data_IF_117292725989
#
_entry.id   IF_117292725989
#
_cell.length_a   1.000
_cell.length_b   1.000
_cell.length_c   1.000
_cell.angle_alpha   90.00
_cell.angle_beta   90.00
_cell.angle_gamma   90.00
#
_symmetry.space_group_name_H-M   'P 1'
#
loop_
_entity.id
_entity.type
_entity.pdbx_description
1 polymer ?
#
# COMPACT_ATOMS: atom_id res chain seq x y z
N UNK A 1 -38.75 25.12 1.41
CA UNK A 1 -37.57 25.42 2.32
C UNK A 1 -37.23 24.29 2.95
N UNK A 2 -36.96 23.32 2.34
CA UNK A 2 -36.56 22.09 2.63
C UNK A 2 -36.04 20.85 1.90
N UNK A 3 -34.60 21.08 2.02
CA UNK A 3 -33.47 19.83 1.55
C UNK A 3 -32.27 19.66 2.34
N UNK A 4 -32.84 19.25 3.16
CA UNK A 4 -31.73 18.31 3.93
C UNK A 4 -31.86 17.31 4.08
N UNK A 5 -31.63 16.33 3.03
CA UNK A 5 -31.83 14.83 2.93
C UNK A 5 -31.22 14.04 4.20
N UNK A 6 -31.97 13.82 5.56
CA UNK A 6 -31.26 13.40 7.04
C UNK A 6 -31.20 11.78 6.29
N UNK A 7 -29.80 11.15 6.11
CA UNK A 7 -29.64 9.49 6.11
C UNK A 7 -30.02 8.83 6.88
N UNK A 8 -31.30 8.51 6.80
CA UNK A 8 -32.11 7.62 7.65
C UNK A 8 -31.89 6.46 6.91
N UNK A 9 -31.79 4.86 7.53
CA UNK A 9 -32.29 3.34 6.78
C UNK A 9 -33.81 3.54 7.27
N UNK A 10 -33.96 2.90 5.96
CA UNK A 10 -35.73 2.64 5.75
C UNK A 10 -35.69 0.95 5.81
N UNK A 11 -36.65 0.75 6.19
CA UNK A 11 -36.84 -0.93 6.92
C UNK A 11 -36.60 -2.00 5.88
N UNK A 12 -36.83 -1.39 4.18
CA UNK A 12 -36.26 -2.13 3.32
C UNK A 12 -35.22 -2.45 3.23
N UNK A 13 -34.19 -1.08 3.30
CA UNK A 13 -32.83 -1.30 3.26
C UNK A 13 -32.50 -2.00 4.14
N UNK A 14 -33.33 -2.16 5.59
CA UNK A 14 -32.62 -3.33 6.56
C UNK A 14 -32.76 -4.25 6.06
N UNK A 15 -34.10 -5.10 5.57
CA UNK A 15 -34.47 -6.28 5.15
C UNK A 15 -33.58 -6.82 4.30
N UNK A 16 -32.59 -5.77 3.27
CA UNK A 16 -32.18 -6.06 1.97
C UNK A 16 -30.68 -6.39 2.70
N UNK A 17 -30.04 -5.57 3.30
CA UNK A 17 -28.96 -6.01 4.49
C UNK A 17 -28.79 -7.30 5.29
N UNK A 18 -29.71 -7.59 5.96
CA UNK A 18 -29.62 -8.70 6.48
C UNK A 18 -29.52 -10.09 5.73
N UNK A 19 -30.33 -10.01 4.93
CA UNK A 19 -30.63 -11.19 3.45
C UNK A 19 -28.88 -11.60 2.98
N UNK A 20 -28.18 -10.20 3.09
CA UNK A 20 -26.83 -10.36 2.32
C UNK A 20 -25.96 -10.79 3.52
N UNK A 21 -26.55 -11.13 5.00
CA UNK A 21 -25.41 -11.26 5.77
C UNK A 21 -25.20 -12.70 5.68
N UNK A 22 -23.87 -13.03 5.85
CA UNK A 22 -24.15 -15.25 6.01
C UNK A 22 -23.57 -15.78 7.51
N UNK A 23 -24.34 -16.36 7.74
CA UNK A 23 -24.27 -17.79 8.89
C UNK A 23 -22.68 -18.15 9.07
N UNK A 24 -22.73 -18.13 10.04
CA UNK A 24 -21.28 -18.68 10.73
C UNK A 24 -20.07 -18.13 10.63
N UNK A 25 -20.13 -16.88 10.11
CA UNK A 25 -18.86 -15.85 10.77
C UNK A 25 -18.59 -15.51 11.85
N UNK A 26 -17.07 -15.66 11.64
CA UNK A 26 -16.27 -15.51 13.29
C UNK A 26 -17.00 -13.77 13.74
N UNK A 27 -17.54 -13.68 15.23
CA UNK A 27 -17.84 -12.70 15.94
C UNK A 27 -17.12 -11.14 15.35
N UNK A 28 -17.51 -9.81 15.42
CA UNK A 28 -16.88 -9.09 15.90
C UNK A 28 -16.02 -9.05 17.00
N UNK A 29 -15.41 -8.20 17.35
CA UNK A 29 -14.35 -7.58 18.99
C UNK A 29 -15.50 -7.42 19.96
N UNK A 30 -16.47 -7.34 19.78
CA UNK A 30 -17.74 -7.41 20.54
C UNK A 30 -18.09 -8.29 21.01
N UNK A 31 -18.03 -9.52 20.35
CA UNK A 31 -18.42 -11.02 20.92
C UNK A 31 -20.01 -11.28 20.03
N UNK A 32 -20.59 -10.38 19.39
CA UNK A 32 -21.91 -10.75 18.97
C UNK A 32 -21.73 -11.35 17.89
N UNK A 33 -22.41 -12.16 17.60
CA UNK A 33 -23.16 -13.30 16.59
C UNK A 33 -23.55 -12.73 15.62
N UNK A 34 -23.33 -12.95 14.32
CA UNK A 34 -24.15 -12.33 13.12
C UNK A 34 -25.64 -12.86 13.34
N UNK A 35 -25.74 -14.04 13.25
CA UNK A 35 -27.27 -14.50 13.92
C UNK A 35 -28.21 -13.90 15.39
N UNK A 36 -27.33 -12.50 15.59
CA UNK A 36 -27.78 -12.25 16.89
C UNK A 36 -28.89 -10.93 16.47
N UNK A 37 -27.69 -10.44 15.18
CA UNK A 37 -28.12 -9.18 14.71
C UNK A 37 -29.14 -9.53 13.61
N UNK A 38 -29.17 -10.75 13.27
CA UNK A 38 -30.58 -11.12 12.11
C UNK A 38 -31.71 -11.60 12.69
N UNK A 39 -31.71 -11.94 14.02
CA UNK A 39 -32.74 -12.07 14.38
C UNK A 39 -33.53 -10.51 15.39
N UNK A 40 -32.78 -9.87 15.79
CA UNK A 40 -33.20 -8.54 16.20
C UNK A 40 -33.73 -7.42 15.40
N UNK A 41 -33.29 -7.60 13.98
CA UNK A 41 -33.47 -7.05 12.81
C UNK A 41 -35.08 -7.90 12.12
N UNK A 42 -35.15 -9.42 12.70
CA UNK A 42 -36.05 -9.76 12.03
C UNK A 42 -37.29 -9.62 13.45
N UNK A 43 -37.19 -9.64 14.12
CA UNK A 43 -38.21 -9.73 15.36
C UNK A 43 -38.65 -8.49 16.09
N UNK A 44 -37.45 -7.47 15.98
CA UNK A 44 -37.60 -5.73 16.42
C UNK A 44 -37.43 -5.16 15.37
N UNK A 45 -38.06 -5.03 14.12
CA UNK A 45 -37.64 -3.98 12.96
C UNK A 45 -37.74 -2.53 13.21
N UNK A 46 -38.56 -2.36 14.06
CA UNK A 46 -38.81 -0.60 14.23
C UNK A 46 -37.51 -0.18 15.32
N UNK A 47 -36.96 -0.77 15.91
CA UNK A 47 -36.74 -1.12 17.34
C UNK A 47 -35.27 -0.90 16.93
N UNK A 48 -34.66 -2.08 15.95
CA UNK A 48 -33.49 -2.22 15.45
C UNK A 48 -33.05 -0.82 14.45
N UNK A 49 -34.00 -0.40 13.44
CA UNK A 49 -34.32 0.32 12.82
C UNK A 49 -33.89 2.00 12.99
N UNK A 50 -34.44 2.05 14.01
CA UNK A 50 -34.42 3.01 15.41
C UNK A 50 -33.02 3.56 15.84
N UNK A 51 -32.82 2.30 16.59
CA UNK A 51 -30.97 2.55 17.06
C UNK A 51 -30.36 2.54 15.81
N UNK A 52 -29.96 1.80 14.52
CA UNK A 52 -29.12 1.87 13.68
C UNK A 52 -29.15 3.61 13.11
N UNK A 53 -30.51 4.21 12.95
CA UNK A 53 -30.69 5.68 12.40
C UNK A 53 -29.83 6.12 13.95
N UNK A 54 -30.07 6.12 15.00
CA UNK A 54 -29.46 7.04 16.07
C UNK A 54 -28.53 6.79 16.26
N UNK A 55 -27.18 5.58 15.71
CA UNK A 55 -25.82 5.83 15.81
C UNK A 55 -25.76 6.38 14.64
N UNK A 56 -26.12 6.49 13.45
CA UNK A 56 -26.52 7.20 12.01
C UNK A 56 -25.95 8.12 12.61
N UNK A 57 -26.61 8.87 12.88
CA UNK A 57 -26.75 10.30 13.31
C UNK A 57 -26.08 11.03 14.28
N UNK A 58 -25.61 10.08 14.97
CA UNK A 58 -24.04 10.63 16.04
C UNK A 58 -22.94 10.16 15.41
N UNK A 59 -23.30 9.21 14.42
CA UNK A 59 -21.53 9.82 13.20
C UNK A 59 -21.21 10.46 12.60
N UNK A 60 -20.51 11.38 12.81
CA UNK A 60 -20.30 12.93 11.84
C UNK A 60 -19.60 12.35 10.88
N UNK A 61 -20.16 11.74 9.82
CA UNK A 61 -18.93 11.29 8.20
C UNK A 61 -18.99 12.95 7.42
N UNK A 62 -18.07 13.27 7.39
CA UNK A 62 -17.97 14.36 6.60
C UNK A 62 -18.45 14.04 5.16
N UNK A 63 -19.67 15.38 4.78
CA UNK A 63 -20.23 14.93 3.57
C UNK A 63 -18.94 14.65 2.73
N UNK A 64 -19.86 13.87 1.93
CA UNK A 64 -18.59 13.48 0.93
C UNK A 64 -17.65 12.51 1.23
N UNK A 65 -17.18 11.74 2.12
CA UNK A 65 -16.62 10.74 2.62
C UNK A 65 -16.94 9.91 3.53
N UNK A 66 -17.63 8.78 2.76
CA UNK A 66 -17.67 7.42 3.08
C UNK A 66 -16.94 6.63 4.27
N UNK A 67 -15.23 7.01 3.97
CA UNK A 67 -14.67 6.20 4.41
C UNK A 67 -13.34 7.49 4.88
N UNK A 68 -13.34 7.53 6.49
CA UNK A 68 -11.98 8.23 7.16
C UNK A 68 -10.84 7.75 6.30
N UNK A 69 -10.20 8.10 4.91
CA UNK A 69 -9.48 7.69 4.39
C UNK A 69 -7.87 7.80 5.07
N UNK A 70 -7.98 8.94 5.92
CA UNK A 70 -6.81 9.28 6.74
C UNK A 70 -6.30 7.88 7.94
N UNK A 71 -7.44 7.52 7.98
CA UNK A 71 -7.60 5.80 9.06
C UNK A 71 -7.37 4.99 8.63
N UNK A 72 -7.73 5.18 7.45
CA UNK A 72 -7.86 3.84 6.54
C UNK A 72 -6.43 3.59 6.31
N UNK A 73 -5.78 4.25 5.47
CA UNK A 73 -4.67 4.47 4.71
C UNK A 73 -3.40 4.42 5.93
N UNK A 74 -3.78 4.79 7.24
CA UNK A 74 -2.58 5.01 8.47
C UNK A 74 -2.89 3.02 8.39
N UNK A 75 -3.59 2.82 8.92
CA UNK A 75 -3.87 1.27 9.51
C UNK A 75 -3.24 0.32 8.39
N UNK A 76 -3.12 0.79 6.88
CA UNK A 76 -2.47 0.00 5.99
C UNK A 76 -1.10 0.39 5.69
N UNK A 77 -0.83 1.71 6.36
CA UNK A 77 0.93 1.71 6.27
C UNK A 77 1.03 1.03 7.23
N UNK A 78 0.55 0.58 8.13
CA UNK A 78 1.35 -0.18 9.65
C UNK A 78 1.48 -1.43 8.99
N UNK A 79 0.50 -2.52 8.06
CA UNK A 79 0.97 -3.69 7.58
C UNK A 79 1.83 -3.55 6.43
N UNK A 80 1.68 -2.19 5.57
CA UNK A 80 2.84 -1.89 4.22
C UNK A 80 4.18 -2.19 4.67
N UNK A 81 4.44 -1.20 5.83
CA UNK A 81 5.80 -1.09 6.55
C UNK A 81 6.54 -2.63 7.11
N UNK A 82 5.37 -3.51 7.24
CA UNK A 82 6.04 -4.85 7.75
C UNK A 82 6.18 -5.58 6.38
N UNK A 83 5.54 -5.23 5.39
CA UNK A 83 5.56 -6.10 4.53
C UNK A 83 6.96 -5.94 3.47
N UNK A 84 7.22 -4.17 3.70
CA UNK A 84 8.29 -3.84 2.97
C UNK A 84 9.55 -4.22 3.91
N UNK A 85 9.49 -3.93 5.19
CA UNK A 85 10.18 -3.87 6.32
C UNK A 85 10.95 -2.40 6.05
N UNK A 86 10.15 -1.58 6.05
CA UNK A 86 10.48 0.09 5.59
C UNK A 86 10.56 0.89 7.06
N UNK A 87 11.67 1.63 6.52
CA UNK A 87 11.54 2.38 7.89
C UNK A 87 10.46 3.73 7.86
N UNK A 88 9.84 3.99 9.31
CA UNK A 88 8.89 4.92 9.53
C UNK A 88 8.77 5.74 8.95
N UNK A 89 9.64 6.48 8.59
CA UNK A 89 9.90 7.68 7.59
C UNK A 89 9.75 8.24 6.09
N UNK A 90 9.52 6.71 5.47
CA UNK A 90 9.19 6.88 4.23
C UNK A 90 7.96 7.37 3.88
N UNK A 91 7.47 8.31 3.15
CA UNK A 91 5.95 8.63 2.62
C UNK A 91 4.92 7.75 2.77
N UNK A 92 3.61 7.62 3.06
CA UNK A 92 2.89 6.92 2.40
C UNK A 92 2.76 6.37 1.03
N UNK A 93 2.90 6.97 0.38
CA UNK A 93 2.44 6.88 -0.82
C UNK A 93 3.88 5.99 -1.30
N UNK A 94 5.06 6.79 -0.90
CA UNK A 94 5.99 5.39 -1.59
C UNK A 94 6.09 4.32 -1.11
N UNK A 95 5.72 3.88 0.82
CA UNK A 95 5.54 2.56 1.02
C UNK A 95 4.52 2.17 0.19
N UNK A 96 3.32 2.33 -0.02
CA UNK A 96 2.63 1.49 -0.98
C UNK A 96 2.74 1.04 -2.28
N UNK A 97 3.75 1.95 -2.92
CA UNK A 97 4.07 1.45 -3.99
C UNK A 97 5.18 -0.01 -4.05
N UNK A 98 6.51 0.27 -2.93
CA UNK A 98 7.37 -0.71 -2.54
C UNK A 98 6.66 -1.82 -1.90
N UNK A 99 5.36 -1.49 -1.05
CA UNK A 99 5.02 -3.06 -0.34
C UNK A 99 3.97 -3.70 -1.73
N UNK A 100 3.79 -3.12 -2.83
CA UNK A 100 2.91 -3.76 -3.88
C UNK A 100 1.18 -3.50 -3.48
N UNK A 101 0.64 -3.00 -2.58
CA UNK A 101 -0.48 -2.89 -2.41
C UNK A 101 -1.08 -1.68 -2.71
N UNK A 102 -1.90 -1.95 -3.71
CA UNK A 102 -3.14 -0.98 -3.94
C UNK A 102 -3.51 0.23 -2.71
N UNK A 103 -3.55 1.28 -2.57
CA UNK A 103 -4.48 2.24 -1.41
C UNK A 103 -6.15 1.34 -1.42
N UNK A 104 -5.86 1.41 0.04
CA UNK A 104 -7.86 0.80 0.47
C UNK A 104 -8.53 2.01 0.46
N UNK A 105 -8.20 2.90 0.51
CA UNK A 105 -8.92 4.37 0.06
C UNK A 105 -9.39 4.73 -1.49
N UNK A 106 -8.63 3.95 -2.44
CA UNK A 106 -9.54 3.95 -3.61
C UNK A 106 -10.38 3.07 -3.74
N UNK A 107 -9.89 1.67 -3.21
CA UNK A 107 -10.76 0.32 -3.19
C UNK A 107 -12.11 0.69 -2.23
N UNK A 108 -12.40 1.41 -1.05
CA UNK A 108 -13.23 1.35 -0.75
C UNK A 108 -14.12 3.08 -1.09
N UNK A 109 -13.52 3.90 -2.50
CA UNK A 109 -14.29 4.73 -3.01
C UNK A 109 -15.10 3.80 -4.59
N UNK A 110 -14.13 3.13 -5.26
CA UNK A 110 -14.23 2.27 -6.56
C UNK A 110 -15.47 1.40 -6.03
N UNK A 111 -15.89 0.99 -4.61
CA UNK A 111 -16.78 0.21 -4.27
C UNK A 111 -17.71 1.27 -3.85
N UNK A 112 -17.86 2.18 -3.29
CA UNK A 112 -18.91 3.11 -2.91
C UNK A 112 -19.36 3.73 -4.65
N UNK A 113 -19.03 3.83 -5.21
CA UNK A 113 -18.39 4.41 -6.73
C UNK A 113 -19.99 3.00 -7.28
N UNK A 114 -19.19 2.15 -7.24
CA UNK A 114 -20.41 1.08 -7.56
C UNK A 114 -21.73 0.73 -7.23
N UNK A 115 -21.69 0.78 -5.63
CA UNK A 115 -23.11 0.83 -4.67
C UNK A 115 -23.58 1.49 -5.26
N UNK A 116 -23.66 2.98 -5.79
CA UNK A 116 -24.40 4.19 -6.20
C UNK A 116 -24.94 4.29 -7.63
N UNK A 117 -24.02 2.95 -8.32
CA UNK A 117 -24.86 2.78 -10.13
C UNK A 117 -26.44 2.33 -9.82
N UNK A 118 -27.56 3.23 -10.14
CA UNK A 118 -28.51 2.83 -10.35
C UNK A 118 -28.70 1.46 -11.22
N UNK A 119 -28.28 1.37 -12.58
CA UNK A 119 -28.25 -0.01 -12.44
C UNK A 119 -26.03 -0.48 -13.12
N UNK A 120 -26.27 -1.64 -12.58
CA UNK A 120 -25.02 -2.63 -12.42
C UNK A 120 -24.85 -3.18 -13.59
N UNK A 121 -24.35 -2.52 -15.08
CA UNK A 121 -24.26 -3.12 -16.08
C UNK A 121 -23.07 -3.51 -15.99
N UNK A 122 -22.35 -5.01 -16.92
CA UNK A 122 -20.72 -4.82 -17.02
C UNK A 122 -19.83 -3.79 -17.74
N UNK A 123 -20.63 -3.10 -18.55
CA UNK A 123 -19.41 -1.58 -19.10
C UNK A 123 -19.61 -0.77 -17.88
N UNK A 124 -20.68 -0.24 -17.43
CA UNK A 124 -20.05 0.27 -16.04
C UNK A 124 -19.31 0.13 -15.23
N UNK A 125 -19.52 -0.58 -14.71
CA UNK A 125 -18.76 -1.60 -13.42
C UNK A 125 -17.14 -1.74 -14.07
N UNK A 126 -17.08 -1.88 -15.23
CA UNK A 126 -15.65 -2.05 -15.46
C UNK A 126 -15.26 -0.37 -15.89
N UNK A 127 -15.86 0.60 -16.15
CA UNK A 127 -15.72 1.51 -16.51
C UNK A 127 -15.39 2.72 -15.26
N UNK A 128 -15.72 2.42 -14.13
CA UNK A 128 -15.33 2.55 -12.42
C UNK A 128 -13.57 2.14 -12.16
N UNK A 129 -13.76 0.46 -12.59
CA UNK A 129 -12.10 0.28 -12.63
C UNK A 129 -11.45 0.47 -12.97
N UNK A 130 -11.74 0.72 -14.38
CA UNK A 130 -10.57 1.65 -15.21
C UNK A 130 -10.13 3.03 -14.08
N UNK A 131 -11.18 3.71 -13.92
CA UNK A 131 -10.72 4.88 -13.48
C UNK A 131 -9.91 4.55 -12.20
N UNK A 132 -10.32 3.96 -11.24
CA UNK A 132 -9.76 3.31 -9.91
C UNK A 132 -8.26 2.50 -10.91
N UNK A 133 -7.65 2.13 -11.60
CA UNK A 133 -6.47 1.74 -12.29
C UNK A 133 -5.92 2.86 -12.69
N UNK A 134 -6.55 3.35 -13.18
CA UNK A 134 -5.66 5.10 -14.01
C UNK A 134 -5.28 5.95 -12.31
N UNK A 135 -6.41 6.10 -11.55
CA UNK A 135 -5.87 6.54 -10.22
C UNK A 135 -4.83 5.91 -9.28
N UNK A 136 -4.71 4.53 -9.62
CA UNK A 136 -3.44 4.07 -8.64
C UNK A 136 -2.36 3.93 -9.63
N UNK A 137 -2.76 4.27 -10.54
CA UNK A 137 -1.15 4.32 -11.62
C UNK A 137 -0.68 5.66 -11.32
N UNK A 138 -1.55 6.58 -11.08
CA UNK A 138 -1.18 8.32 -11.42
C UNK A 138 -0.89 8.04 -9.65
N UNK A 139 -1.25 7.67 -8.86
CA UNK A 139 -0.39 7.75 -7.55
C UNK A 139 1.21 7.02 -7.27
N UNK A 140 0.89 5.60 -8.23
CA UNK A 140 2.10 4.35 -8.27
C UNK A 140 3.54 5.31 -9.03
N UNK A 141 3.06 6.14 -10.11
CA UNK A 141 4.28 6.87 -11.11
C UNK A 141 5.54 6.14 -11.35
N UNK A 142 5.43 4.53 -11.11
CA UNK A 142 6.72 3.55 -10.83
C UNK A 142 6.33 2.37 -10.95
N UNK A 143 4.83 2.26 -11.65
CA UNK A 143 4.47 0.94 -12.02
C UNK A 143 4.01 -0.05 -10.71
N UNK A 144 2.95 -1.16 -11.28
CA UNK A 144 3.05 -1.92 -10.26
C UNK A 144 3.87 -3.34 -10.88
N UNK A 145 4.55 -4.19 -9.41
CA UNK A 145 5.14 -5.36 -9.64
C UNK A 145 4.03 -6.40 -10.15
N UNK A 146 4.79 -7.27 -10.79
CA UNK A 146 3.96 -8.59 -10.94
C UNK A 146 4.36 -9.80 -9.90
N UNK A 147 6.22 -9.39 -10.21
CA UNK A 147 6.86 -10.89 -9.55
C UNK A 147 7.54 -9.97 -8.42
N UNK A 148 7.74 -11.55 -7.69
CA UNK A 148 8.89 -11.17 -6.44
C UNK A 148 8.60 -10.37 -5.34
N UNK A 149 8.71 -10.31 -4.02
CA UNK A 149 8.60 -9.41 -3.07
C UNK A 149 9.62 -8.94 -2.65
N UNK A 150 9.31 -7.06 -2.47
CA UNK A 150 10.66 -6.48 -2.06
C UNK A 150 11.34 -6.79 -0.66
N UNK A 151 12.39 -7.48 -0.89
CA UNK A 151 13.45 -7.66 0.15
C UNK A 151 14.03 -6.55 1.47
N UNK A 152 14.39 -6.57 2.43
CA UNK A 152 15.12 -5.68 3.16
C UNK A 152 16.03 -4.92 2.43
N UNK A 153 16.79 -5.55 1.72
CA UNK A 153 18.10 -4.94 1.23
C UNK A 153 17.43 -4.05 0.00
N UNK A 154 16.34 -4.66 -0.89
CA UNK A 154 15.69 -3.66 -1.88
C UNK A 154 14.96 -2.63 -1.56
N UNK A 155 14.45 -2.65 -0.26
CA UNK A 155 13.34 -1.56 0.21
C UNK A 155 14.40 -0.68 0.71
N UNK A 156 15.35 -0.95 1.40
CA UNK A 156 16.27 -0.01 2.00
C UNK A 156 17.51 0.81 0.79
N UNK A 157 17.55 -0.11 -0.73
CA UNK A 157 18.08 0.53 -1.82
C UNK A 157 17.36 1.95 -2.50
N UNK A 158 15.48 1.30 -2.25
CA UNK A 158 14.76 1.86 -3.21
C UNK A 158 14.69 3.02 -2.41
N UNK A 159 14.67 3.09 -1.48
CA UNK A 159 13.93 4.57 -0.27
C UNK A 159 15.47 5.31 0.15
N UNK A 160 16.61 4.61 -0.62
CA UNK A 160 18.16 5.37 0.45
C UNK A 160 17.64 5.20 1.47
N UNK A 161 17.49 4.62 2.44
CA UNK A 161 17.65 4.43 3.66
C UNK A 161 18.94 3.06 4.10
N UNK A 162 18.88 2.77 5.28
CA UNK A 162 20.01 1.57 5.78
C UNK A 162 21.64 2.24 5.72
N UNK A 163 22.74 2.04 5.56
CA UNK A 163 24.33 2.13 5.63
C UNK A 163 24.36 3.47 4.43
N UNK A 164 23.54 4.24 3.81
CA UNK A 164 24.09 4.76 2.33
C UNK A 164 24.22 6.41 3.62
N UNK A 165 26.00 6.89 2.96
CA UNK A 165 26.18 8.00 3.63
C UNK A 165 24.73 9.03 4.22
N UNK A 166 24.38 9.64 2.93
CA UNK A 166 23.14 10.72 2.57
C UNK A 166 22.12 10.58 3.48
N UNK A 167 21.59 9.57 3.85
CA UNK A 167 20.73 8.91 4.88
C UNK A 167 21.66 8.99 6.34
N UNK A 168 22.59 8.60 6.91
CA UNK A 168 23.18 8.45 8.07
C UNK A 168 23.61 10.11 8.46
N UNK A 169 23.53 10.66 7.38
CA UNK A 169 24.15 12.19 7.82
C UNK A 169 22.91 12.90 8.42
N UNK A 170 22.17 12.53 7.17
CA UNK A 170 20.56 13.21 7.48
C UNK A 170 19.65 12.88 8.92
N UNK A 171 19.94 11.44 9.37
CA UNK A 171 19.60 11.38 10.88
C UNK A 171 21.08 11.86 11.75
N UNK A 172 21.77 12.41 11.84
CA UNK A 172 23.09 12.63 12.95
C UNK A 172 24.17 11.67 13.30
N UNK A 173 24.18 10.40 12.22
CA UNK A 173 25.54 9.40 12.47
C UNK A 173 26.62 9.60 12.24
N UNK A 174 26.55 10.50 11.47
CA UNK A 174 28.16 10.70 10.61
C UNK A 174 28.16 12.67 10.26
N UNK A 175 29.15 12.84 10.33
CA UNK A 175 29.40 14.02 10.15
C UNK A 175 29.63 14.52 8.60
N UNK A 176 29.89 13.38 7.70
CA UNK A 176 30.57 13.73 6.40
C UNK A 176 30.21 12.50 5.74
N UNK A 177 29.20 13.14 4.11
CA UNK A 177 29.14 12.48 3.53
C UNK A 177 30.18 11.23 2.22
N UNK A 178 31.43 12.25 2.61
CA UNK A 178 32.17 11.46 1.92
C UNK A 178 33.07 9.55 1.88
N UNK A 179 32.32 9.32 1.52
CA UNK A 179 32.59 7.62 1.05
C UNK A 179 33.27 6.51 1.84
N UNK A 180 32.06 6.12 2.87
CA UNK A 180 31.52 4.51 3.13
C UNK A 180 30.70 4.09 2.72
N UNK A 181 31.30 3.99 1.32
CA UNK A 181 30.29 3.57 0.06
C UNK A 181 29.00 4.39 -0.37
N UNK A 182 29.10 5.95 -0.69
CA UNK A 182 27.62 6.69 -0.75
C UNK A 182 26.84 7.20 -0.88
N UNK A 183 25.98 7.63 -0.95
CA UNK A 183 24.31 7.66 -1.13
C UNK A 183 23.76 6.73 -2.17
N UNK A 184 22.85 6.06 -2.23
CA UNK A 184 22.29 4.86 -2.59
C UNK A 184 22.62 5.21 -3.92
N UNK A 185 21.86 6.18 -5.03
CA UNK A 185 21.85 6.15 -6.46
C UNK A 185 23.73 6.15 -6.84
N UNK A 186 24.48 6.51 -5.81
CA UNK A 186 25.89 6.26 -6.59
C UNK A 186 26.57 5.31 -6.20
N UNK A 187 26.02 4.61 -5.27
CA UNK A 187 26.48 3.20 -4.62
C UNK A 187 25.81 2.35 -6.07
N UNK A 188 24.92 2.23 -6.08
CA UNK A 188 23.76 1.69 -7.25
C UNK A 188 24.17 1.88 -8.94
N UNK A 189 24.78 2.37 -9.06
CA UNK A 189 24.89 3.34 -10.64
C UNK A 189 26.71 3.65 -10.84
N UNK A 190 27.50 3.78 -9.74
CA UNK A 190 28.27 4.84 -10.23
C UNK A 190 30.01 4.46 -9.97
N UNK A 191 29.51 3.72 -8.02
CA UNK A 191 30.56 3.45 -7.48
C UNK A 191 31.82 2.44 -7.72
N UNK A 192 32.91 2.60 -7.97
CA UNK A 192 33.59 1.89 -8.43
C UNK A 192 34.08 0.20 -7.68
N UNK A 193 33.74 0.81 -6.47
CA UNK A 193 33.95 -0.67 -5.40
C UNK A 193 32.78 -1.67 -6.02
N UNK A 194 31.87 -1.61 -6.65
CA UNK A 194 30.90 -2.48 -6.76
C UNK A 194 30.85 -2.48 -8.44
N UNK A 195 31.88 -2.25 -9.15
CA UNK A 195 32.37 -2.60 -10.76
C UNK A 195 31.85 -3.63 -11.12
N UNK A 196 32.28 -5.01 -9.96
CA UNK A 196 32.18 -6.08 -10.01
C UNK A 196 31.20 -7.16 -10.15
N UNK A 197 30.45 -6.64 -9.51
CA UNK A 197 28.98 -7.04 -9.04
C UNK A 197 27.58 -6.43 -9.84
N UNK A 198 28.46 -5.00 -9.89
CA UNK A 198 27.81 -3.83 -11.31
C UNK A 198 27.50 -4.94 -13.02
N UNK A 199 29.21 -5.11 -13.00
CA UNK A 199 29.11 -6.13 -14.29
C UNK A 199 27.91 -7.38 -14.37
N UNK A 200 28.48 -8.20 -13.08
CA UNK A 200 27.68 -9.28 -13.02
C UNK A 200 25.47 -8.92 -13.40
N UNK A 201 25.43 -7.97 -12.61
CA UNK A 201 24.20 -7.35 -13.21
C UNK A 201 23.97 -7.12 -14.50
N UNK A 202 24.29 -6.44 -15.08
CA UNK A 202 24.69 -6.03 -16.51
C UNK A 202 24.41 -7.02 -17.55
N UNK A 203 25.52 -7.77 -17.31
CA UNK A 203 25.12 -9.50 -18.09
C UNK A 203 23.91 -10.23 -17.85
N UNK A 204 23.26 -10.51 -16.24
CA UNK A 204 22.39 -11.08 -16.62
C UNK A 204 21.08 -9.89 -16.81
N UNK A 205 21.19 -8.52 -17.05
CA UNK A 205 20.13 -8.02 -17.69
C UNK A 205 20.14 -7.79 -19.13
N UNK A 206 21.32 -8.28 -19.77
CA UNK A 206 21.27 -7.76 -21.12
C UNK A 206 21.91 -6.33 -21.73
N UNK A 207 22.09 -5.66 -20.59
CA UNK A 207 21.80 -3.96 -20.68
C UNK A 207 22.72 -3.31 -19.58
N UNK A 208 23.38 -2.09 -20.13
CA UNK A 208 23.83 -1.38 -18.85
C UNK A 208 22.77 -1.13 -17.82
N UNK A 209 23.62 -0.83 -16.90
CA UNK A 209 22.73 -0.37 -15.29
C UNK A 209 22.52 0.98 -15.57
N UNK A 210 21.68 1.47 -15.82
CA UNK A 210 21.51 2.91 -15.18
C UNK A 210 20.50 3.66 -14.39
N UNK A 211 20.12 4.44 -13.99
CA UNK A 211 18.88 5.10 -13.17
C UNK A 211 17.78 4.84 -13.69
N UNK A 212 17.98 4.99 -15.67
CA UNK A 212 16.62 5.29 -16.32
C UNK A 212 16.24 3.78 -16.42
N UNK A 213 16.82 2.85 -16.74
CA UNK A 213 16.22 1.37 -16.91
C UNK A 213 16.51 -0.06 -15.61
N UNK A 214 16.90 0.37 -14.92
CA UNK A 214 17.04 -0.16 -13.76
C UNK A 214 15.39 -1.20 -13.70
N UNK A 215 14.81 0.05 -12.62
CA UNK A 215 13.44 -0.40 -12.59
C UNK A 215 12.28 -0.61 -14.05
N UNK A 216 12.39 -0.02 -14.84
CA UNK A 216 11.93 -0.59 -16.08
C UNK A 216 12.34 -2.18 -16.24
N UNK A 217 13.31 -2.75 -16.13
CA UNK A 217 14.13 -3.93 -16.78
C UNK A 217 13.23 -4.77 -15.24
N UNK A 218 13.98 -4.04 -14.26
CA UNK A 218 13.63 -5.10 -13.06
C UNK A 218 11.89 -5.53 -13.15
N UNK A 219 11.04 -4.35 -13.66
CA UNK A 219 9.51 -5.50 -13.42
C UNK A 219 9.84 -5.98 -14.87
N UNK A 220 10.24 -6.16 -16.11
CA UNK A 220 9.60 -6.74 -17.39
C UNK A 220 9.42 -7.69 -17.11
N UNK A 221 10.23 -8.87 -16.08
CA UNK A 221 10.41 -10.50 -16.26
C UNK A 221 10.78 -11.01 -14.54
N UNK A 222 10.39 -11.85 -14.25
CA UNK A 222 11.21 -12.62 -13.20
C UNK A 222 12.90 -12.81 -13.04
N UNK A 223 13.07 -13.07 -14.00
CA UNK A 223 14.66 -13.96 -14.51
C UNK A 223 15.29 -11.99 -13.89
N UNK A 224 15.09 -10.91 -14.58
CA UNK A 224 15.64 -9.42 -14.48
C UNK A 224 15.15 -9.17 -12.95
N UNK A 225 14.08 -9.64 -12.34
CA UNK A 225 13.84 -8.92 -10.95
C UNK A 225 14.58 -10.42 -10.18
N UNK A 226 15.35 -11.36 -10.39
CA UNK A 226 15.91 -12.44 -9.46
C UNK A 226 17.61 -11.87 -9.73
N UNK A 227 18.22 -11.39 -11.11
CA UNK A 227 19.21 -10.39 -10.88
C UNK A 227 19.19 -9.21 -10.30
N UNK A 228 18.50 -8.24 -10.10
CA UNK A 228 18.34 -6.75 -9.56
C UNK A 228 18.52 -7.47 -8.03
N UNK A 229 17.53 -7.99 -7.55
CA UNK A 229 17.33 -8.24 -6.43
C UNK A 229 19.05 -9.39 -5.81
N UNK A 230 19.27 -10.44 -6.14
CA UNK A 230 20.50 -10.69 -5.70
C UNK A 230 22.03 -9.75 -6.11
N UNK A 231 21.62 -8.54 -7.03
CA UNK A 231 22.85 -7.74 -7.13
C UNK A 231 22.38 -7.12 -5.93
N UNK A 232 21.67 -6.31 -5.37
CA UNK A 232 21.11 -5.28 -4.29
C UNK A 232 21.33 -6.74 -2.81
N UNK A 233 20.75 -7.54 -2.92
CA UNK A 233 21.03 -7.90 -1.48
C UNK A 233 23.06 -8.24 -1.48
N UNK A 234 23.29 -8.82 -2.47
CA UNK A 234 25.23 -8.70 -2.50
C UNK A 234 25.41 -7.49 -1.97
N UNK A 235 25.23 -6.61 -2.90
CA UNK A 235 26.17 -5.64 -2.61
C UNK A 235 25.38 -4.45 -1.46
N UNK A 236 24.28 -5.11 -0.82
CA UNK A 236 23.87 -4.09 0.59
C UNK A 236 24.37 -4.86 1.93
N UNK A 237 24.33 -6.28 1.73
CA UNK A 237 25.10 -7.26 2.69
C UNK A 237 26.73 -6.99 2.82
N UNK A 238 27.45 -6.89 1.75
CA UNK A 238 28.82 -6.72 1.80
C UNK A 238 28.99 -5.14 2.55
N UNK A 239 28.23 -3.99 1.56
CA UNK A 239 28.77 -2.82 2.23
C UNK A 239 28.24 -2.72 4.09
N UNK A 240 27.35 -2.91 4.29
CA UNK A 240 26.37 -3.75 6.12
C UNK A 240 28.06 -4.25 6.18
N UNK A 241 28.55 -5.25 5.96
CA UNK A 241 30.03 -6.23 6.43
C UNK A 241 30.75 -5.10 6.95
N UNK A 242 31.46 -4.15 5.57
CA UNK A 242 32.54 -3.24 5.96
C UNK A 242 31.95 -2.15 6.82
N UNK A 243 30.78 -1.44 6.64
CA UNK A 243 30.64 -0.66 7.58
C UNK A 243 30.62 -1.05 9.20
N UNK A 244 30.38 -2.40 9.69
CA UNK A 244 30.77 -2.42 10.58
C UNK A 244 32.08 -2.89 11.05
N UNK A 245 32.68 -3.51 10.13
CA UNK A 245 33.92 -3.70 10.21
C UNK A 245 35.18 -2.30 10.53
N UNK A 246 34.21 -1.02 9.86
CA UNK A 246 34.78 -0.18 10.53
C UNK A 246 34.82 0.74 11.45
N UNK A 247 33.96 -0.23 12.42
CA UNK A 247 33.57 0.23 13.81
C UNK A 247 32.41 1.51 13.73
N UNK A 248 31.94 1.33 12.08
CA UNK A 248 30.41 2.62 12.26
C UNK A 248 28.84 2.12 12.33
#
# INVERSE_FOLDING_TARGET
MDTQGTLSLVGEELETAITKLKDGKTPAPDGVPLEVVKFLAKEYPQETLGLLNSLYAEITFPEGRIVNGWVVIATQRKAALRIARAYKTISTEAELVIAGVIPMDLLAEERTRLYRLEDRTKGQNEAVRRETVRQVAKKAEGGHRKHGDVTYQLCQMLTGHGNFSVYLKRISKIDDERCIYCGAKRTVFQCSRWDGERRTLELGLGSRNNERNLIPLDLENRENWTSVATYVDRLMTVKEGDFRAKGM
#
